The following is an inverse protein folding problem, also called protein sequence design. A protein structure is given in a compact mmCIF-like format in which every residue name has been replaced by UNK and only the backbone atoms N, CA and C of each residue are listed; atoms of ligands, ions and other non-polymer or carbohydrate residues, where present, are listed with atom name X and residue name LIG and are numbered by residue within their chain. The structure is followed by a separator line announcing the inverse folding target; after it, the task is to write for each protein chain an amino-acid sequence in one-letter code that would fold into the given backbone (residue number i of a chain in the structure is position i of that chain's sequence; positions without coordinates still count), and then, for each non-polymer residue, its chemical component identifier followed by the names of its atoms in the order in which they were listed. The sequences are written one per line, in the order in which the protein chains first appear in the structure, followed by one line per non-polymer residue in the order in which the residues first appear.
data_IF_898055436472
#
_entry.id   IF_898055436472
#
_cell.length_a   1.000
_cell.length_b   1.000
_cell.length_c   1.000
_cell.angle_alpha   90.00
_cell.angle_beta   90.00
_cell.angle_gamma   90.00
#
_symmetry.space_group_name_H-M   'P 1'
#
loop_
_entity.id
_entity.type
_entity.pdbx_description
1 polymer ?
#
# COMPACT_ATOMS: atom_id res chain seq x y z
N UNK A 1 -4.49 26.75 -21.72
CA UNK A 1 -3.94 25.70 -20.61
C UNK A 1 -4.86 25.23 -19.74
N UNK A 2 -5.09 23.75 -19.95
CA UNK A 2 -5.90 23.05 -19.14
C UNK A 2 -5.18 22.70 -17.93
N UNK A 3 -5.62 23.07 -16.95
CA UNK A 3 -5.27 22.79 -15.54
C UNK A 3 -5.96 21.34 -15.34
N UNK A 4 -4.91 20.59 -15.34
CA UNK A 4 -5.60 19.33 -15.46
C UNK A 4 -6.08 18.89 -14.10
N UNK A 5 -7.45 18.47 -13.42
CA UNK A 5 -7.78 17.55 -12.42
C UNK A 5 -6.87 17.40 -11.35
N UNK A 6 -5.95 17.09 -11.68
CA UNK A 6 -4.87 15.95 -10.93
C UNK A 6 -5.12 15.66 -9.61
N UNK A 7 -5.60 17.47 -9.43
CA UNK A 7 -5.71 17.79 -7.39
C UNK A 7 -6.82 16.76 -7.01
N UNK A 8 -7.66 16.31 -7.71
CA UNK A 8 -9.04 15.52 -6.69
C UNK A 8 -8.23 14.14 -7.38
N UNK A 9 -7.63 14.03 -8.24
CA UNK A 9 -6.63 12.28 -8.74
C UNK A 9 -5.70 12.01 -7.35
N UNK A 10 -5.14 12.82 -6.79
CA UNK A 10 -4.23 12.45 -5.53
C UNK A 10 -5.00 12.76 -4.23
N UNK A 11 -5.75 13.47 -3.90
CA UNK A 11 -6.35 13.58 -2.73
C UNK A 11 -7.39 12.16 -2.54
N UNK A 12 -7.65 11.22 -3.76
CA UNK A 12 -8.12 10.45 -3.55
C UNK A 12 -7.40 8.82 -3.10
N UNK A 13 -8.47 8.59 -2.28
CA UNK A 13 -8.00 7.58 -1.44
C UNK A 13 -7.05 5.99 -2.05
N UNK A 14 -7.46 5.90 -3.06
CA UNK A 14 -6.73 5.01 -4.24
C UNK A 14 -5.44 4.93 -4.43
N UNK A 15 -5.01 6.51 -4.27
CA UNK A 15 -3.28 6.90 -4.73
C UNK A 15 -2.59 6.70 -3.59
N UNK A 16 -2.92 7.34 -2.38
CA UNK A 16 -2.13 6.67 -1.26
C UNK A 16 -1.97 5.19 -0.91
N UNK A 17 -2.78 4.09 -1.07
CA UNK A 17 -2.71 2.91 -1.25
C UNK A 17 -2.56 1.68 -2.13
N UNK A 18 -2.15 2.61 -3.11
CA UNK A 18 -2.61 1.70 -4.99
C UNK A 18 -1.60 0.72 -4.96
N UNK A 19 -0.45 0.28 -4.10
CA UNK A 19 0.62 -0.16 -3.61
C UNK A 19 0.23 -1.29 -2.96
N UNK A 20 -0.62 -1.02 -1.80
CA UNK A 20 -1.33 -2.36 -1.31
C UNK A 20 -2.91 -2.75 -2.01
N UNK A 21 -3.26 -2.22 -2.39
CA UNK A 21 -4.07 -2.82 -3.17
C UNK A 21 -3.57 -3.55 -4.68
N UNK A 22 -2.67 -3.93 -5.34
CA UNK A 22 -1.87 -4.80 -5.80
C UNK A 22 -0.93 -6.12 -5.22
N UNK A 23 -0.80 -5.42 -3.66
CA UNK A 23 -0.89 -6.68 -3.19
C UNK A 23 -1.54 -7.39 -2.57
N UNK A 24 -2.91 -7.35 -2.63
CA UNK A 24 -4.75 -7.70 -2.11
C UNK A 24 -4.56 -8.40 -3.86
N UNK A 25 -4.56 -7.63 -4.83
CA UNK A 25 -4.46 -8.69 -6.24
C UNK A 25 -3.45 -9.84 -5.80
N UNK A 26 -2.59 -9.93 -5.50
CA UNK A 26 -1.42 -10.90 -6.18
C UNK A 26 -1.82 -12.10 -4.74
N UNK A 27 -2.66 -12.03 -3.62
CA UNK A 27 -3.60 -12.98 -2.59
C UNK A 27 -4.22 -13.80 -4.22
N UNK A 28 -4.97 -13.23 -4.71
CA UNK A 28 -5.85 -13.61 -5.64
C UNK A 28 -5.41 -14.69 -7.35
N UNK A 29 -4.70 -14.30 -7.27
CA UNK A 29 -3.62 -15.01 -8.29
C UNK A 29 -3.53 -16.34 -7.90
N UNK A 30 -3.07 -16.82 -7.13
CA UNK A 30 -3.29 -18.59 -6.71
C UNK A 30 -4.67 -19.22 -6.98
N UNK A 31 -5.62 -18.41 -6.62
CA UNK A 31 -6.73 -18.92 -5.85
C UNK A 31 -7.21 -18.56 -7.73
N UNK A 32 -7.49 -18.00 -8.55
CA UNK A 32 -7.90 -18.13 -9.77
C UNK A 32 -7.17 -19.11 -10.80
N UNK A 33 -6.03 -19.63 -10.67
CA UNK A 33 -5.18 -20.39 -11.20
C UNK A 33 -5.84 -21.87 -11.16
N UNK A 34 -5.71 -21.86 -9.66
CA UNK A 34 -5.56 -23.44 -9.37
C UNK A 34 -7.16 -23.69 -8.62
N UNK A 35 -7.91 -22.86 -7.98
CA UNK A 35 -9.43 -23.28 -8.15
C UNK A 35 -10.13 -24.25 -9.37
N UNK A 36 -9.81 -23.71 -10.36
CA UNK A 36 -10.81 -24.27 -11.44
C UNK A 36 -10.75 -25.70 -12.00
N UNK A 37 -9.01 -26.22 -10.81
CA UNK A 37 -8.70 -27.46 -11.22
C UNK A 37 -9.40 -28.38 -9.99
N UNK A 38 -9.56 -27.66 -9.01
CA UNK A 38 -10.60 -28.47 -8.24
C UNK A 38 -11.93 -27.90 -8.13
N UNK A 39 -12.65 -27.34 -9.34
CA UNK A 39 -13.94 -27.27 -9.16
C UNK A 39 -14.49 -28.52 -8.92
N UNK A 40 -14.51 -29.98 -9.29
CA UNK A 40 -15.30 -31.17 -9.15
C UNK A 40 -15.40 -31.39 -7.78
N UNK A 41 -13.96 -31.11 -7.19
CA UNK A 41 -14.10 -31.41 -5.36
C UNK A 41 -14.60 -30.11 -4.59
N UNK A 42 -14.47 -28.88 -5.17
CA UNK A 42 -15.48 -28.12 -4.76
C UNK A 42 -16.79 -28.60 -5.04
N UNK A 43 -17.37 -28.12 -5.95
CA UNK A 43 -18.93 -28.93 -5.86
C UNK A 43 -19.60 -29.75 -5.10
N UNK A 44 -19.03 -31.10 -5.53
CA UNK A 44 -19.00 -32.03 -3.58
C UNK A 44 -19.04 -31.45 -2.47
N UNK A 45 -17.64 -30.99 -2.15
CA UNK A 45 -17.87 -30.38 -1.17
C UNK A 45 -18.93 -29.31 -0.70
N UNK A 46 -20.06 -28.69 -1.72
CA UNK A 46 -20.91 -27.86 -1.64
C UNK A 46 -22.25 -28.88 -1.48
N UNK A 47 -22.08 -29.93 -2.24
CA UNK A 47 -23.13 -30.53 -2.14
C UNK A 47 -23.30 -31.33 -0.42
N UNK A 48 -21.84 -31.87 -0.33
CA UNK A 48 -22.10 -32.62 1.15
C UNK A 48 -21.78 -32.31 2.43
N UNK A 49 -21.57 -31.22 2.24
CA UNK A 49 -21.32 -30.49 3.51
C UNK A 49 -22.03 -28.81 3.70
N UNK A 50 -23.17 -28.45 3.76
CA UNK A 50 -23.64 -27.61 3.96
C UNK A 50 -22.85 -26.03 4.87
N UNK A 51 -22.43 -26.77 5.97
CA UNK A 51 -21.65 -25.82 6.50
C UNK A 51 -20.27 -25.23 5.72
N UNK A 52 -19.83 -26.23 5.25
CA UNK A 52 -18.42 -25.35 4.77
C UNK A 52 -18.99 -24.85 3.40
N UNK A 53 -19.54 -25.12 2.60
CA UNK A 53 -20.33 -24.20 1.65
C UNK A 53 -21.11 -22.71 2.67
N UNK A 54 -20.97 -22.95 3.50
CA UNK A 54 -21.96 -21.30 4.50
C UNK A 54 -20.28 -20.68 4.67
N UNK A 55 -19.48 -21.52 4.94
CA UNK A 55 -18.32 -21.27 5.79
C UNK A 55 -17.55 -20.02 4.24
N UNK A 56 -17.05 -21.22 3.14
CA UNK A 56 -16.72 -20.59 1.92
C UNK A 56 -17.32 -19.48 1.47
N UNK A 57 -18.91 -19.14 1.70
CA UNK A 57 -19.38 -17.94 0.79
C UNK A 57 -19.46 -16.73 1.63
N UNK A 58 -19.47 -17.16 3.26
CA UNK A 58 -18.68 -16.09 4.20
C UNK A 58 -17.35 -15.62 3.66
N UNK A 59 -16.31 -16.11 3.30
CA UNK A 59 -15.23 -15.89 3.59
C UNK A 59 -14.83 -15.27 2.05
N UNK A 60 -15.85 -15.83 0.87
CA UNK A 60 -15.99 -14.68 -0.22
C UNK A 60 -16.66 -13.32 -0.01
N UNK A 61 -17.75 -13.65 0.49
CA UNK A 61 -18.44 -12.11 0.72
C UNK A 61 -17.64 -11.07 1.45
N UNK A 62 -17.05 -11.56 2.67
CA UNK A 62 -15.97 -10.92 3.59
C UNK A 62 -14.88 -10.30 2.71
N UNK A 63 -14.18 -11.05 2.08
CA UNK A 63 -13.10 -11.35 0.98
C UNK A 63 -13.81 -9.99 0.01
N UNK A 64 -14.74 -10.23 -0.62
CA UNK A 64 -15.09 -9.79 -2.08
C UNK A 64 -15.42 -7.61 -1.15
N UNK A 65 -16.73 -8.04 0.21
CA UNK A 65 -17.20 -6.57 0.79
C UNK A 65 -15.98 -5.86 1.78
N UNK A 66 -15.37 -6.68 2.42
CA UNK A 66 -14.56 -5.84 3.09
C UNK A 66 -13.24 -5.40 2.44
N UNK A 67 -12.61 -6.54 1.62
CA UNK A 67 -11.05 -6.17 0.93
C UNK A 67 -11.64 -4.67 0.13
N UNK A 68 -12.32 -4.59 -0.18
CA UNK A 68 -13.29 -3.44 -1.37
C UNK A 68 -13.93 -1.76 -0.31
N UNK A 69 -14.42 -2.57 0.82
CA UNK A 69 -14.09 -1.33 1.98
C UNK A 69 -13.04 -1.39 3.00
N UNK A 70 -11.98 -2.21 2.75
CA UNK A 70 -10.19 -2.09 3.15
C UNK A 70 -9.71 -0.87 2.66
N UNK A 71 -10.28 -1.34 1.17
CA UNK A 71 -9.29 -0.08 -0.20
C UNK A 71 -10.61 1.19 0.34
N UNK A 72 -11.45 1.63 1.18
CA UNK A 72 -11.87 2.52 1.43
C UNK A 72 -11.78 3.39 2.57
N UNK A 73 -11.44 2.38 3.70
CA UNK A 73 -11.56 2.86 4.88
C UNK A 73 -10.15 2.60 5.54
N UNK A 74 -9.24 3.30 5.78
CA UNK A 74 -7.76 3.18 6.69
C UNK A 74 -6.95 1.96 7.30
N UNK A 75 -5.46 2.49 7.22
CA UNK A 75 -4.47 1.28 7.17
C UNK A 75 -4.61 0.63 8.23
N UNK A 76 -5.84 1.06 9.85
CA UNK A 76 -5.92 0.03 10.84
C UNK A 76 -6.89 -0.85 10.43
N UNK A 77 -7.79 -0.46 9.71
CA UNK A 77 -8.80 -1.30 9.33
C UNK A 77 -8.23 -2.33 8.12
N UNK A 78 -7.65 -2.19 6.75
CA UNK A 78 -6.73 -2.88 6.70
C UNK A 78 -6.03 -4.15 7.11
N UNK A 79 -5.60 -3.91 8.66
CA UNK A 79 -4.72 -4.75 8.85
C UNK A 79 -5.78 -6.16 9.58
N UNK A 80 -6.60 -5.52 10.30
CA UNK A 80 -7.85 -6.09 11.15
C UNK A 80 -8.74 -6.92 9.90
N UNK A 81 -9.41 -6.31 8.67
CA UNK A 81 -9.94 -7.45 7.73
C UNK A 81 -8.79 -8.15 6.95
N UNK A 82 -7.70 -7.93 7.08
CA UNK A 82 -6.85 -8.94 6.45
C UNK A 82 -6.23 -10.11 7.62
N UNK A 83 -6.31 -10.03 8.65
CA UNK A 83 -6.37 -10.60 9.64
C UNK A 83 -7.74 -11.61 9.85
N UNK A 84 -8.54 -11.11 9.79
CA UNK A 84 -10.35 -11.96 9.58
C UNK A 84 -10.22 -12.84 8.41
N UNK A 85 -9.60 -12.41 7.23
CA UNK A 85 -9.21 -13.11 6.11
C UNK A 85 -8.30 -14.07 6.29
N UNK A 86 -7.18 -14.04 6.67
CA UNK A 86 -6.46 -14.99 7.22
C UNK A 86 -6.93 -16.22 8.25
N UNK A 87 -7.63 -15.98 9.43
CA UNK A 87 -8.50 -16.47 10.10
C UNK A 87 -9.21 -17.56 9.46
N UNK A 88 -9.79 -16.86 8.42
CA UNK A 88 -11.08 -17.64 7.19
C UNK A 88 -10.65 -18.70 6.63
N UNK A 89 -9.38 -18.59 6.30
CA UNK A 89 -8.46 -19.28 5.02
C UNK A 89 -8.10 -20.48 6.00
N UNK A 90 -7.14 -20.40 6.73
CA UNK A 90 -6.79 -21.24 7.95
C UNK A 90 -8.15 -22.33 8.38
N UNK A 91 -9.12 -21.68 8.84
CA UNK A 91 -10.12 -22.11 8.89
C UNK A 91 -10.69 -23.25 8.40
N UNK A 92 -10.78 -22.74 7.05
CA UNK A 92 -10.71 -23.44 5.62
C UNK A 92 -10.02 -24.91 5.82
N UNK A 93 -8.93 -24.47 5.68
CA UNK A 93 -7.84 -25.48 5.72
C UNK A 93 -7.87 -26.36 6.66
N UNK A 94 -8.44 -26.35 7.63
CA UNK A 94 -8.70 -27.20 8.70
C UNK A 94 -10.20 -28.09 8.54
N UNK A 95 -11.23 -27.03 7.73
CA UNK A 95 -11.90 -27.92 7.57
C UNK A 95 -11.90 -29.04 6.16
N UNK A 96 -11.31 -29.02 5.65
CA UNK A 96 -10.72 -29.42 4.66
C UNK A 96 -10.02 -30.64 5.25
N UNK A 97 -9.11 -30.44 6.10
CA UNK A 97 -8.12 -31.45 6.18
C UNK A 97 -8.86 -32.88 7.19
N UNK A 98 -9.97 -32.23 7.72
CA UNK A 98 -10.69 -32.91 8.73
C UNK A 98 -11.72 -33.84 7.93
N UNK A 99 -12.12 -33.28 6.99
CA UNK A 99 -13.26 -34.01 5.90
C UNK A 99 -12.41 -35.75 5.20
N UNK A 100 -12.87 -36.58 5.34
CA UNK A 100 -12.06 -37.91 5.45
C UNK A 100 -12.93 -38.16 4.12
N UNK A 101 -11.72 -38.08 2.98
CA UNK A 101 -11.83 -37.73 1.54
C UNK A 101 -11.60 -39.16 0.73
N UNK A 102 -12.55 -39.49 -0.15
CA UNK A 102 -12.73 -40.45 -1.32
C UNK A 102 -11.10 -40.31 -2.22
N UNK A 103 -10.40 -41.66 -2.42
CA UNK A 103 -9.10 -41.34 -3.09
C UNK A 103 -9.28 -41.26 -4.89
N UNK A 104 -9.86 -40.77 -4.95
CA UNK A 104 -10.18 -39.87 -6.36
C UNK A 104 -10.28 -38.56 -6.87
N UNK A 105 -10.32 -38.02 -5.82
CA UNK A 105 -10.10 -36.26 -5.59
C UNK A 105 -8.80 -36.10 -5.39
N UNK A 106 -7.58 -36.98 -4.55
CA UNK A 106 -6.61 -36.93 -4.10
C UNK A 106 -5.68 -35.00 -5.15
N UNK A 107 -6.11 -35.59 -5.96
CA UNK A 107 -5.19 -34.12 -6.85
C UNK A 107 -6.14 -32.90 -6.89
N UNK A 108 -7.28 -33.09 -6.58
CA UNK A 108 -7.74 -31.89 -6.78
C UNK A 108 -7.91 -31.36 -5.34
N UNK A 109 -8.03 -32.26 -3.90
CA UNK A 109 -7.79 -31.73 -2.67
C UNK A 109 -6.42 -31.11 -2.42
N UNK A 110 -5.07 -31.80 -3.40
CA UNK A 110 -4.03 -31.40 -3.21
C UNK A 110 -3.79 -29.29 -3.95
N UNK A 111 -4.65 -30.28 -5.00
CA UNK A 111 -4.49 -28.45 -5.44
C UNK A 111 -5.46 -27.15 -5.07
N UNK A 112 -6.68 -27.36 -4.07
CA UNK A 112 -7.25 -26.72 -3.43
C UNK A 112 -6.03 -26.39 -2.29
N UNK A 113 -5.80 -27.30 -1.78
CA UNK A 113 -4.99 -26.97 -0.39
C UNK A 113 -3.85 -26.24 -0.73
N UNK A 114 -2.94 -26.76 -1.83
CA UNK A 114 -2.08 -25.49 -2.74
C UNK A 114 -2.47 -24.23 -2.70
N UNK A 115 -3.55 -24.12 -3.56
CA UNK A 115 -4.26 -22.69 -3.37
C UNK A 115 -4.49 -21.93 -2.51
N UNK A 116 -4.80 -22.53 -1.53
CA UNK A 116 -5.43 -21.98 -0.17
C UNK A 116 -3.95 -21.81 1.09
N UNK A 117 -3.30 -22.47 0.51
CA UNK A 117 -1.65 -21.99 1.67
C UNK A 117 -0.93 -20.64 0.77
N UNK A 118 -0.76 -21.08 -1.03
CA UNK A 118 0.12 -19.74 -1.21
C UNK A 118 -0.77 -18.41 -1.26
N UNK A 119 -2.30 -18.80 -0.94
CA UNK A 119 -3.38 -17.18 -0.89
C UNK A 119 -2.79 -17.11 0.48
N UNK A 120 -2.65 -17.92 1.94
CA UNK A 120 -2.58 -17.28 3.17
C UNK A 120 -1.16 -16.89 3.22
N UNK A 121 -0.50 -17.28 2.59
CA UNK A 121 1.63 -16.85 2.79
C UNK A 121 1.38 -15.49 2.05
N UNK A 122 0.68 -15.03 0.86
CA UNK A 122 0.89 -13.90 0.44
C UNK A 122 -0.11 -12.90 1.42
N UNK A 123 -1.14 -13.32 1.79
CA UNK A 123 -1.94 -12.00 3.00
C UNK A 123 -0.64 -11.64 3.60
N UNK A 124 -0.54 -12.77 4.62
CA UNK A 124 0.42 -12.98 5.58
C UNK A 124 1.62 -11.57 5.74
N UNK A 125 2.60 -11.93 4.62
CA UNK A 125 3.37 -11.16 4.20
C UNK A 125 2.26 -9.29 3.84
N UNK A 126 1.05 -9.62 3.35
CA UNK A 126 0.40 -8.15 2.82
C UNK A 126 0.17 -7.67 4.59
N UNK A 127 -0.12 -7.86 5.30
CA UNK A 127 -0.60 -7.97 6.61
C UNK A 127 1.22 -6.67 6.94
N UNK A 128 1.86 -7.44 7.26
CA UNK A 128 3.55 -6.80 7.42
C UNK A 128 3.83 -5.85 7.17
N UNK A 129 3.65 -5.93 5.45
CA UNK A 129 3.73 -4.77 4.86
C UNK A 129 2.85 -3.24 5.14
N UNK A 130 1.97 -3.53 5.01
CA UNK A 130 0.55 -2.78 5.47
C UNK A 130 1.00 -2.04 7.01
N UNK A 131 1.02 -3.02 7.49
CA UNK A 131 1.39 -2.40 9.16
C UNK A 131 3.19 -1.37 9.46
N UNK A 132 3.69 -2.05 8.76
CA UNK A 132 4.91 -0.81 8.74
C UNK A 132 4.78 0.00 7.93
N UNK A 133 4.03 -0.14 6.53
CA UNK A 133 3.43 0.96 6.05
C UNK A 133 2.70 2.32 6.66
N UNK A 134 1.66 1.77 7.40
CA UNK A 134 0.77 2.52 7.96
C UNK A 134 1.35 3.13 8.83
N UNK A 135 2.71 2.98 10.33
CA UNK A 135 3.27 3.09 10.88
C UNK A 135 4.27 4.48 10.40
N UNK A 136 4.92 4.57 9.38
CA UNK A 136 5.24 5.03 8.45
C UNK A 136 4.54 6.41 8.06
N UNK A 137 3.63 6.13 7.63
CA UNK A 137 2.75 7.30 7.00
C UNK A 137 2.24 7.93 8.62
N UNK A 138 1.89 7.13 9.01
CA UNK A 138 1.58 8.07 10.86
C UNK A 138 2.26 9.16 11.17
N UNK A 139 3.55 8.45 11.11
CA UNK A 139 4.75 9.50 11.79
C UNK A 139 4.98 10.58 10.98
N UNK A 140 4.51 10.67 9.61
CA UNK A 140 5.17 11.77 8.92
C UNK A 140 3.47 12.41 8.10
N UNK A 141 2.28 11.91 8.26
CA UNK A 141 1.35 12.68 8.23
C UNK A 141 0.26 13.20 9.33
N UNK A 142 0.38 12.41 10.64
CA UNK A 142 -0.06 12.60 11.54
C UNK A 142 0.25 14.40 12.42
N UNK A 143 1.03 14.72 12.11
CA UNK A 143 1.84 15.71 13.79
C UNK A 143 1.52 17.30 12.32
N UNK A 144 1.62 18.35 13.43
CA UNK A 144 1.10 19.37 12.93
C UNK A 144 2.45 20.11 12.57
N UNK A 145 3.50 19.65 12.85
CA UNK A 145 4.99 19.67 12.32
C UNK A 145 6.06 18.27 12.25
N UNK A 146 7.04 18.53 11.08
CA UNK A 146 7.13 17.13 10.65
C UNK A 146 8.30 17.30 9.94
N UNK A 147 9.77 16.60 10.47
CA UNK A 147 11.15 16.53 10.50
C UNK A 147 11.39 15.41 9.63
N UNK A 148 12.14 15.78 8.43
CA UNK A 148 12.12 15.01 7.30
C UNK A 148 13.83 14.76 7.07
N UNK A 149 14.21 14.07 7.40
CA UNK A 149 15.99 13.28 7.14
C UNK A 149 16.15 12.68 6.06
N UNK A 150 16.31 13.33 4.89
CA UNK A 150 16.40 12.61 3.89
C UNK A 150 18.25 12.20 3.45
N UNK A 151 18.60 11.98 3.70
CA UNK A 151 20.12 11.79 3.66
C UNK A 151 20.22 10.46 2.32
N UNK A 152 19.29 9.66 2.70
CA UNK A 152 19.25 8.31 2.23
C UNK A 152 18.54 8.20 1.07
N UNK A 153 17.95 9.52 0.48
CA UNK A 153 16.83 9.58 -0.52
C UNK A 153 17.24 10.16 -1.93
N UNK A 154 18.50 10.26 -1.68
CA UNK A 154 19.57 11.30 -2.80
C UNK A 154 18.77 12.52 -3.78
N UNK A 155 18.40 13.07 -2.68
CA UNK A 155 18.04 14.61 -3.25
C UNK A 155 18.80 15.51 -4.17
N UNK A 156 18.71 15.76 -5.77
CA UNK A 156 19.57 17.33 -6.38
C UNK A 156 18.86 18.21 -5.50
N UNK A 157 19.47 19.37 -5.76
CA UNK A 157 19.36 21.09 -5.35
C UNK A 157 19.95 21.39 -6.00
N UNK A 158 19.30 22.28 -7.18
CA UNK A 158 20.16 23.03 -8.44
C UNK A 158 20.99 21.94 -8.96
N UNK A 159 20.47 20.91 -9.62
CA UNK A 159 21.32 19.68 -10.10
C UNK A 159 22.59 19.02 -9.33
N UNK A 160 22.54 20.01 -8.16
CA UNK A 160 24.15 19.15 -7.31
C UNK A 160 23.17 17.85 -6.38
N UNK A 161 24.22 16.82 -6.37
CA UNK A 161 23.91 15.74 -5.32
C UNK A 161 24.02 16.16 -3.55
N UNK A 162 22.91 16.63 -3.09
CA UNK A 162 23.34 16.87 -1.51
C UNK A 162 23.21 15.47 -0.30
N UNK A 163 24.35 15.52 0.07
CA UNK A 163 24.50 14.50 1.21
C UNK A 163 23.68 14.37 2.86
N UNK A 164 23.34 15.56 2.78
CA UNK A 164 22.64 15.87 3.94
C UNK A 164 21.66 16.85 4.12
N UNK A 165 20.26 16.43 3.51
CA UNK A 165 18.54 17.27 3.67
C UNK A 165 17.77 16.92 4.90
N UNK A 166 17.70 18.23 5.81
CA UNK A 166 16.76 17.80 6.27
C UNK A 166 15.82 18.94 6.18
N UNK A 167 14.11 18.36 6.27
CA UNK A 167 13.47 19.09 6.38
C UNK A 167 12.30 19.32 7.00
N UNK A 168 12.00 20.70 8.01
CA UNK A 168 11.27 20.54 8.66
C UNK A 168 10.35 21.26 8.35
N UNK A 169 8.80 21.14 8.60
CA UNK A 169 7.98 21.57 8.05
C UNK A 169 6.82 22.14 8.70
N UNK A 170 6.32 23.01 9.35
CA UNK A 170 5.97 23.86 10.23
C UNK A 170 4.43 24.59 9.69
N UNK A 171 3.70 24.90 10.12
CA UNK A 171 1.96 25.40 9.68
C UNK A 171 2.44 26.60 9.03
N UNK A 172 3.49 26.90 9.09
CA UNK A 172 3.77 28.71 8.24
C UNK A 172 4.95 28.62 7.70
N UNK A 173 5.69 27.79 7.75
CA UNK A 173 7.33 27.95 7.40
C UNK A 173 8.24 26.59 7.20
N UNK A 174 8.82 26.11 6.52
CA UNK A 174 9.96 25.01 5.77
C UNK A 174 11.50 25.82 6.67
N UNK A 175 11.61 24.89 7.12
CA UNK A 175 13.29 24.82 7.69
C UNK A 175 13.90 23.89 6.70
N UNK A 176 15.19 24.18 6.36
CA UNK A 176 15.84 23.09 5.54
C UNK A 176 17.15 23.41 5.76
N UNK A 177 17.55 22.25 6.10
CA UNK A 177 19.30 21.79 6.45
C UNK A 177 19.65 21.34 4.80
N UNK A 178 20.61 22.01 4.59
CA UNK A 178 21.24 21.58 2.99
C UNK A 178 22.99 21.52 3.13
N UNK A 179 23.58 20.39 3.82
CA UNK A 179 25.00 20.06 4.15
C UNK A 179 25.34 21.04 5.27
N UNK A 180 24.36 20.99 6.65
CA UNK A 180 24.56 21.52 7.76
C UNK A 180 24.60 23.14 7.62
N UNK A 181 23.53 23.79 6.41
CA UNK A 181 23.78 24.81 6.77
C UNK A 181 21.93 25.12 6.64
N UNK A 182 21.74 26.36 7.72
CA UNK A 182 19.88 26.07 7.46
C UNK A 182 19.67 27.65 7.09
N UNK A 183 18.40 26.96 6.17
CA UNK A 183 17.92 27.83 5.58
C UNK A 183 16.48 28.18 5.77
N UNK A 184 15.96 29.26 6.23
CA UNK A 184 14.40 29.39 6.37
C UNK A 184 13.51 30.39 5.33
N UNK A 185 12.26 29.13 5.25
CA UNK A 185 11.46 30.23 4.00
C UNK A 185 10.26 29.87 4.67
N UNK A 186 9.54 30.86 3.89
CA UNK A 186 7.40 30.91 4.18
C UNK A 186 6.83 29.42 3.45
N UNK A 187 5.96 29.09 3.57
CA UNK A 187 5.56 27.96 2.95
C UNK A 187 4.51 28.14 1.99
N UNK A 188 4.47 29.24 1.76
CA UNK A 188 3.95 30.28 0.54
C UNK A 188 5.06 30.75 -0.74
N UNK A 189 6.34 30.26 -0.03
CA UNK A 189 7.04 30.28 -1.65
C UNK A 189 8.04 29.26 -2.04
N UNK A 190 7.07 27.65 -1.69
CA UNK A 190 7.04 26.56 -2.28
C UNK A 190 6.21 26.82 -3.66
N UNK A 191 7.01 26.49 -4.73
CA UNK A 191 6.55 26.66 -5.91
C UNK A 191 6.52 25.49 -6.79
N UNK A 192 5.76 24.95 -7.79
CA UNK A 192 5.65 23.65 -8.62
C UNK A 192 6.31 22.26 -7.92
N UNK A 193 5.39 22.16 -7.01
CA UNK A 193 5.34 21.00 -6.15
C UNK A 193 4.55 19.56 -6.93
N UNK A 194 5.91 18.55 -7.59
CA UNK A 194 5.31 17.89 -8.65
C UNK A 194 5.70 16.45 -7.92
N UNK A 195 4.61 15.44 -7.76
CA UNK A 195 5.05 14.02 -7.61
C UNK A 195 4.48 12.89 -8.11
N UNK A 196 5.34 11.98 -8.34
CA UNK A 196 4.61 11.03 -9.11
C UNK A 196 5.52 9.19 -8.88
N UNK A 197 4.47 8.39 -8.13
CA UNK A 197 4.52 7.52 -7.56
C UNK A 197 5.78 6.75 -8.73
N UNK A 198 6.72 5.70 -8.24
CA UNK A 198 7.18 4.68 -8.74
C UNK A 198 5.91 3.37 -9.08
N UNK A 199 6.48 3.34 -10.54
CA UNK A 199 5.36 2.14 -10.59
C UNK A 199 6.23 0.81 -10.77
N UNK A 200 5.47 -0.19 -10.60
CA UNK A 200 5.89 -1.90 -10.24
C UNK A 200 6.34 -2.13 -11.50
N UNK A 201 6.36 -1.58 -12.93
CA UNK A 201 6.64 -1.99 -14.42
C UNK A 201 7.63 -0.83 -14.59
N UNK A 202 8.46 -0.06 -14.05
CA UNK A 202 9.95 -0.01 -14.14
C UNK A 202 9.65 1.82 -14.48
N UNK A 203 8.64 2.24 -14.18
CA UNK A 203 8.39 4.41 -14.07
C UNK A 203 9.55 4.16 -12.96
N UNK A 204 10.06 5.13 -12.95
CA UNK A 204 11.19 5.98 -11.50
C UNK A 204 9.45 6.52 -10.66
N UNK A 205 9.68 6.83 -9.86
CA UNK A 205 8.93 7.33 -8.92
C UNK A 205 9.92 8.99 -9.10
N UNK A 206 9.17 9.85 -8.63
CA UNK A 206 9.98 11.58 -8.62
C UNK A 206 9.17 12.57 -7.86
N UNK A 207 9.78 13.36 -6.65
CA UNK A 207 9.48 14.30 -6.23
C UNK A 207 9.91 15.66 -6.82
N UNK A 208 9.23 16.75 -6.84
CA UNK A 208 9.98 17.75 -7.25
C UNK A 208 8.57 19.30 -7.03
N UNK A 209 9.79 19.98 -6.19
CA UNK A 209 9.45 21.21 -6.05
C UNK A 209 10.90 22.84 -5.72
N UNK A 210 10.36 23.71 -5.58
CA UNK A 210 10.72 24.65 -5.81
C UNK A 210 11.14 25.80 -4.01
N UNK A 211 11.76 26.51 -3.89
CA UNK A 211 11.43 26.87 -2.79
C UNK A 211 12.68 28.11 -2.97
N UNK A 212 12.17 29.53 -3.52
CA UNK A 212 12.86 30.91 -3.46
C UNK A 212 13.72 30.26 -4.71
N UNK A 213 15.19 30.32 -4.57
CA UNK A 213 16.30 30.16 -5.63
C UNK A 213 16.45 28.36 -5.20
N UNK A 214 15.88 27.69 -4.77
CA UNK A 214 16.31 26.27 -4.87
C UNK A 214 15.51 25.89 -5.72
N UNK A 215 15.97 24.82 -6.23
CA UNK A 215 15.04 23.43 -7.07
C UNK A 215 15.48 22.53 -6.29
N UNK A 216 14.41 21.39 -5.72
CA UNK A 216 14.77 20.17 -5.38
C UNK A 216 14.11 19.12 -6.19
N UNK A 217 14.87 18.01 -6.58
CA UNK A 217 14.50 17.06 -7.45
C UNK A 217 15.15 15.47 -6.79
N UNK A 218 13.76 15.02 -6.55
CA UNK A 218 14.17 13.09 -6.13
C UNK A 218 13.52 12.14 -7.54
N UNK A 219 14.91 11.31 -7.89
CA UNK A 219 14.10 10.23 -8.28
C UNK A 219 13.81 8.96 -7.66
N UNK A 220 13.39 7.93 -7.53
CA UNK A 220 13.64 7.18 -6.73
C UNK A 220 13.21 5.68 -7.60
N UNK A 221 13.36 4.69 -7.49
CA UNK A 221 12.96 3.33 -7.39
C UNK A 221 11.90 2.29 -6.57
N UNK A 222 12.84 2.90 -4.92
CA UNK A 222 12.32 2.24 -3.60
C UNK A 222 10.68 2.13 -3.03
N UNK A 223 9.60 1.21 -2.96
CA UNK A 223 9.06 1.73 -2.05
C UNK A 223 9.01 2.50 -0.89
N UNK A 224 9.96 2.04 0.07
CA UNK A 224 9.72 3.29 1.29
C UNK A 224 10.13 4.86 0.84
N UNK A 225 11.02 4.97 -0.24
CA UNK A 225 11.16 6.18 -0.38
C UNK A 225 9.99 6.87 -1.22
N UNK A 226 9.36 6.32 -1.87
CA UNK A 226 8.02 6.53 -2.41
C UNK A 226 6.82 7.15 -1.53
N UNK A 227 6.67 6.45 -0.03
CA UNK A 227 6.02 6.94 1.18
C UNK A 227 6.91 8.24 1.69
N UNK A 228 7.86 8.44 1.81
CA UNK A 228 8.78 9.41 2.50
C UNK A 228 8.00 10.53 1.38
N UNK A 229 8.68 10.35 0.45
CA UNK A 229 8.38 11.67 -0.80
C UNK A 229 6.99 12.07 -0.93
N UNK A 230 5.85 11.29 -1.04
CA UNK A 230 4.45 10.82 -0.80
C UNK A 230 3.90 11.88 0.47
N UNK A 231 4.49 12.06 1.86
CA UNK A 231 4.36 12.32 2.74
C UNK A 231 5.10 13.93 2.87
N UNK A 232 5.73 14.18 2.51
CA UNK A 232 7.05 15.35 2.23
C UNK A 232 6.06 15.98 1.17
N UNK A 233 5.52 15.46 -0.08
CA UNK A 233 4.95 16.43 -0.98
C UNK A 233 3.45 17.02 -0.77
N UNK A 234 2.75 15.61 0.25
CA UNK A 234 1.32 16.41 1.03
C UNK A 234 1.65 17.14 2.16
N UNK A 235 2.65 17.40 3.04
CA UNK A 235 2.37 18.22 3.76
C UNK A 235 3.28 19.57 3.46
N UNK A 236 3.77 19.57 2.01
CA UNK A 236 4.26 20.86 1.46
C UNK A 236 2.85 21.52 0.64
N UNK A 237 2.02 20.66 0.10
CA UNK A 237 0.53 20.75 -0.22
C UNK A 237 -0.05 21.69 1.02
N UNK A 238 -0.41 20.76 2.12
CA UNK A 238 -1.40 20.60 3.24
C UNK A 238 -1.31 22.30 3.43
N UNK A 239 -0.47 22.90 3.74
CA UNK A 239 0.09 24.00 4.56
C UNK A 239 0.12 24.87 3.60
N UNK A 240 0.01 25.46 2.64
CA UNK A 240 0.53 25.78 1.02
C UNK A 240 -1.46 26.54 1.15
N UNK A 241 -2.25 25.40 1.15
CA UNK A 241 -4.08 26.06 0.97
C UNK A 241 -4.09 26.85 2.17
N UNK A 242 -4.11 26.65 3.57
CA UNK A 242 -4.36 27.85 4.39
C UNK A 242 -3.88 29.72 4.62
#
# INVERSE_FOLDING_TARGET
MKKVNNKKRFDSFISKYRSCIWLQFMVLIPLVVLLPISHNYVAMLFEQYKMFAIIITVVLFFFYNLSFIAIYNLGKTVVIYQSIYICSLFAIILSVLMIKVDSNYLLEIIMFLTAMFLSLIIASITVVIAHTRSQLINIFLGYRETLFELNEVGFLVNNNMVENLKILIQEKQVKLEINKTMYKFKLTDVKDVEFQCATVFGRLGYLKFKVEDYYFECHYKKTRSDIINYALYYNLIKYKKK
#
